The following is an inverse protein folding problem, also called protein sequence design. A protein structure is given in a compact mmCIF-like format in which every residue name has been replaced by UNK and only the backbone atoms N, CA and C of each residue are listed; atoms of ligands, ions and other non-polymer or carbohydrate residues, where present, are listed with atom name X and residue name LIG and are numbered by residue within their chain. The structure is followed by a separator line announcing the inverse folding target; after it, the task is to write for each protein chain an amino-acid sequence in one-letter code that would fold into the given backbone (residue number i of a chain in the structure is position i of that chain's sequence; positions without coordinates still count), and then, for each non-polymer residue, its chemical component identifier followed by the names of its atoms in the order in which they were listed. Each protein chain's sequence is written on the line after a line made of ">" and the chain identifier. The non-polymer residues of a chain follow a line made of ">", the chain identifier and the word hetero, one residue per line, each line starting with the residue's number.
data_IF_562659906080
#
_entry.id   IF_562659906080
#
_cell.length_a   1.000
_cell.length_b   1.000
_cell.length_c   1.000
_cell.angle_alpha   90.00
_cell.angle_beta   90.00
_cell.angle_gamma   90.00
#
_symmetry.space_group_name_H-M   'P 1'
#
loop_
_entity.id
_entity.type
_entity.pdbx_description
1 polymer ?
#
# COMPACT_ATOMS: atom_id res chain seq x y z
N UNK A 1 10.02 -5.21 -22.25
CA UNK A 1 10.99 -5.80 -20.61
C UNK A 1 11.92 -7.09 -21.35
N UNK A 2 12.69 -6.82 -20.46
CA UNK A 2 13.92 -7.83 -20.37
C UNK A 2 13.53 -9.64 -20.43
N UNK A 3 14.26 -10.38 -20.91
CA UNK A 3 14.30 -12.07 -20.46
C UNK A 3 13.66 -12.10 -19.11
N UNK A 4 14.61 -11.73 -17.82
CA UNK A 4 14.10 -11.81 -16.83
C UNK A 4 12.53 -11.77 -15.99
N UNK A 5 12.66 -10.50 -16.45
CA UNK A 5 10.97 -10.09 -16.35
C UNK A 5 10.12 -10.94 -16.76
N UNK A 6 10.09 -11.12 -18.41
CA UNK A 6 9.16 -12.08 -18.88
C UNK A 6 9.55 -13.36 -18.12
N UNK A 7 10.41 -14.52 -17.63
CA UNK A 7 10.65 -15.16 -16.86
C UNK A 7 9.55 -15.35 -15.55
N UNK A 8 10.15 -13.67 -14.92
CA UNK A 8 9.29 -13.93 -13.68
C UNK A 8 7.89 -13.66 -13.65
N UNK A 9 7.34 -13.43 -14.69
CA UNK A 9 5.71 -13.44 -15.08
C UNK A 9 5.61 -14.72 -15.46
N UNK A 10 6.13 -15.72 -16.30
CA UNK A 10 5.53 -16.36 -16.60
C UNK A 10 5.46 -17.66 -15.44
N UNK A 11 6.28 -17.19 -14.21
CA UNK A 11 6.46 -18.49 -13.22
C UNK A 11 5.44 -18.10 -12.06
N UNK A 12 4.82 -16.40 -11.79
CA UNK A 12 3.62 -16.11 -11.19
C UNK A 12 2.44 -16.22 -11.78
N UNK A 13 1.97 -16.34 -13.17
CA UNK A 13 1.13 -16.56 -14.34
C UNK A 13 0.39 -18.39 -13.71
N UNK A 14 0.98 -18.71 -13.22
CA UNK A 14 0.88 -20.56 -11.88
C UNK A 14 0.26 -20.35 -10.53
N UNK A 15 -0.16 -18.96 -10.20
CA UNK A 15 0.02 -18.92 -8.79
C UNK A 15 -1.35 -17.72 -8.60
N UNK A 16 -1.07 -16.72 -9.39
CA UNK A 16 -1.74 -15.59 -9.83
C UNK A 16 -2.99 -15.61 -11.02
N UNK A 17 -4.26 -14.53 -10.82
CA UNK A 17 -4.83 -14.80 -11.69
C UNK A 17 -4.52 -14.01 -12.99
N UNK A 18 -5.31 -14.27 -13.87
CA UNK A 18 -5.00 -12.67 -15.37
C UNK A 18 -5.39 -11.80 -14.40
N UNK A 19 -6.37 -11.44 -14.30
CA UNK A 19 -6.92 -10.07 -13.47
C UNK A 19 -6.14 -9.33 -12.31
N UNK A 20 -5.06 -10.32 -11.99
CA UNK A 20 -3.48 -9.87 -10.99
C UNK A 20 -2.51 -9.21 -12.01
N UNK A 21 -2.00 -9.64 -13.52
CA UNK A 21 -1.06 -8.90 -14.10
C UNK A 21 -1.57 -8.91 -14.71
N UNK A 22 -1.41 -7.73 -15.19
CA UNK A 22 -2.41 -6.51 -16.19
C UNK A 22 -0.88 -5.57 -16.75
N UNK A 23 -1.36 -5.43 -18.11
CA UNK A 23 0.05 -4.75 -18.92
C UNK A 23 -0.75 -3.87 -19.74
N UNK A 24 0.45 -2.69 -19.63
CA UNK A 24 0.41 -1.49 -20.48
C UNK A 24 -0.72 -1.08 -20.86
N UNK A 25 -1.56 0.15 -20.98
CA UNK A 25 -2.79 0.70 -20.83
C UNK A 25 -3.64 0.04 -20.31
N UNK A 26 -3.90 -1.20 -19.55
CA UNK A 26 -4.83 -1.87 -18.57
C UNK A 26 -4.46 -1.02 -17.05
N UNK A 27 -3.75 -0.07 -16.67
CA UNK A 27 -3.45 0.56 -15.42
C UNK A 27 -2.41 1.57 -16.21
N UNK A 28 -3.05 2.69 -14.74
CA UNK A 28 -2.17 4.30 -14.92
C UNK A 28 -1.70 4.33 -13.58
N UNK A 29 -0.49 5.03 -13.44
CA UNK A 29 0.52 5.24 -12.59
C UNK A 29 0.84 6.52 -12.98
N UNK A 30 0.29 7.60 -12.54
CA UNK A 30 0.78 9.11 -12.77
C UNK A 30 1.60 10.17 -11.41
N UNK A 31 2.44 10.64 -12.51
CA UNK A 31 2.75 11.97 -11.28
C UNK A 31 1.95 12.98 -11.56
N UNK A 32 1.44 13.62 -10.57
CA UNK A 32 0.24 14.36 -10.33
C UNK A 32 0.36 15.94 -10.69
N UNK A 33 2.30 16.02 -11.08
CA UNK A 33 2.23 16.95 -11.67
C UNK A 33 2.87 16.84 -12.86
N UNK A 34 2.32 16.29 -13.44
CA UNK A 34 3.10 15.38 -15.11
C UNK A 34 4.26 15.44 -15.29
N UNK A 35 4.88 15.59 -14.24
CA UNK A 35 7.16 16.11 -14.56
C UNK A 35 7.77 14.32 -14.69
N UNK A 36 7.25 13.37 -14.47
CA UNK A 36 7.83 12.24 -14.44
C UNK A 36 6.80 11.44 -15.08
N UNK A 37 7.38 9.91 -16.20
CA UNK A 37 5.98 9.53 -17.21
C UNK A 37 6.93 8.13 -16.64
N UNK A 38 5.38 6.97 -15.95
CA UNK A 38 5.73 5.39 -15.41
C UNK A 38 6.27 4.77 -17.41
N UNK A 39 7.36 4.33 -17.26
CA UNK A 39 7.83 3.47 -18.20
C UNK A 39 7.48 2.00 -17.74
N UNK A 40 7.01 1.61 -16.98
CA UNK A 40 6.72 0.24 -16.44
C UNK A 40 5.66 -0.04 -17.83
N UNK A 41 6.01 -1.52 -18.24
CA UNK A 41 4.65 -2.33 -19.00
C UNK A 41 3.97 -3.08 -18.15
N UNK A 42 4.01 -3.65 -16.95
CA UNK A 42 3.38 -4.94 -16.25
C UNK A 42 2.91 -3.89 -14.71
N UNK A 43 1.93 -4.34 -14.20
CA UNK A 43 1.72 -4.28 -12.99
C UNK A 43 0.96 -5.32 -12.36
N UNK A 44 1.13 -5.50 -11.16
CA UNK A 44 1.00 -7.12 -10.34
C UNK A 44 0.01 -6.00 -9.47
N UNK A 45 -1.19 -6.67 -9.38
CA UNK A 45 -2.37 -6.48 -7.87
C UNK A 45 -2.48 -8.00 -6.86
N UNK A 46 -1.68 -8.17 -6.05
CA UNK A 46 -2.06 -9.25 -5.05
C UNK A 46 -2.83 -8.91 -3.93
N UNK A 47 -3.79 -9.83 -3.71
CA UNK A 47 -5.18 -9.61 -3.06
C UNK A 47 -4.59 -10.15 -1.43
N UNK A 48 -3.75 -10.45 -1.50
CA UNK A 48 -3.38 -10.43 0.37
C UNK A 48 -1.84 -10.47 0.51
N UNK A 49 -1.41 -10.70 1.30
CA UNK A 49 0.32 -10.60 2.14
C UNK A 49 1.00 -11.86 1.65
N UNK A 50 0.75 -12.84 1.56
CA UNK A 50 0.81 -14.43 1.29
C UNK A 50 1.28 -14.23 -0.27
N UNK A 51 0.47 -13.63 -1.07
CA UNK A 51 1.10 -13.24 -3.03
C UNK A 51 2.19 -12.07 -2.97
N UNK A 52 2.09 -11.29 -2.06
CA UNK A 52 2.66 -9.89 -1.86
C UNK A 52 4.35 -10.80 -1.26
N UNK A 53 4.17 -11.19 -0.37
CA UNK A 53 5.30 -12.18 0.08
C UNK A 53 6.05 -13.11 -1.01
N UNK A 54 5.30 -13.63 -1.66
CA UNK A 54 6.01 -14.86 -2.88
C UNK A 54 6.36 -13.56 -4.25
N UNK A 55 5.66 -12.98 -4.04
CA UNK A 55 6.12 -11.93 -5.41
C UNK A 55 7.55 -11.09 -5.38
N UNK A 56 7.68 -10.96 -3.72
CA UNK A 56 8.78 -9.97 -3.65
C UNK A 56 10.03 -11.14 -3.43
N UNK A 57 9.46 -12.21 -2.89
CA UNK A 57 10.62 -13.18 -2.74
C UNK A 57 11.34 -13.82 -3.90
N UNK A 58 10.33 -14.02 -4.96
CA UNK A 58 10.50 -14.11 -6.29
C UNK A 58 11.58 -13.02 -7.21
N UNK A 59 10.94 -11.87 -7.10
CA UNK A 59 11.29 -10.46 -7.46
C UNK A 59 12.92 -10.45 -7.21
N UNK A 60 13.34 -10.37 -5.75
CA UNK A 60 14.49 -10.88 -5.60
C UNK A 60 14.88 -11.97 -6.01
N UNK A 61 15.09 -13.24 -5.84
CA UNK A 61 15.68 -14.08 -6.46
C UNK A 61 16.20 -13.81 -7.68
N UNK A 62 14.79 -13.45 -8.92
CA UNK A 62 15.65 -12.57 -10.40
C UNK A 62 16.03 -11.68 -10.23
N UNK A 63 16.25 -10.87 -9.50
CA UNK A 63 16.72 -9.48 -9.66
C UNK A 63 15.92 -8.39 -10.10
N UNK A 64 14.55 -8.59 -9.65
CA UNK A 64 13.70 -8.01 -10.79
C UNK A 64 13.10 -6.62 -9.87
N UNK A 65 13.33 -5.28 -10.30
CA UNK A 65 12.77 -3.97 -9.95
C UNK A 65 11.16 -3.96 -9.56
N UNK A 66 11.10 -3.61 -8.12
CA UNK A 66 9.62 -3.78 -7.94
C UNK A 66 9.02 -1.96 -7.41
N UNK A 67 8.31 -1.38 -8.34
CA UNK A 67 8.16 -0.41 -7.35
C UNK A 67 6.51 -0.53 -6.94
N UNK A 68 6.52 -0.10 -5.52
CA UNK A 68 4.90 -0.14 -4.95
C UNK A 68 4.30 0.84 -5.11
N UNK A 69 3.03 0.49 -5.93
CA UNK A 69 1.90 1.68 -6.11
C UNK A 69 0.86 1.85 -4.84
N UNK A 70 0.31 3.01 -4.17
CA UNK A 70 -0.99 2.88 -3.70
C UNK A 70 -2.17 4.07 -4.54
N UNK A 71 -2.36 4.96 -4.02
CA UNK A 71 -3.10 5.68 -4.98
C UNK A 71 -2.40 6.87 -6.01
N UNK A 72 -1.23 6.52 -6.49
CA UNK A 72 -0.53 7.45 -7.32
C UNK A 72 -0.72 9.16 -7.08
N UNK A 73 -1.03 9.53 -5.65
CA UNK A 73 -0.84 11.06 -5.29
C UNK A 73 -0.20 11.63 -4.49
N UNK A 74 0.94 10.81 -4.39
CA UNK A 74 2.44 11.29 -4.07
C UNK A 74 3.14 12.17 -4.84
N UNK A 75 3.79 13.47 -4.45
CA UNK A 75 4.36 14.45 -5.39
C UNK A 75 6.17 14.56 -5.84
N UNK A 76 6.22 13.39 -5.13
CA UNK A 76 8.15 13.28 -5.44
C UNK A 76 8.46 12.02 -6.09
N UNK A 77 7.61 11.50 -6.77
CA UNK A 77 7.74 10.84 -8.12
C UNK A 77 8.22 8.79 -7.55
N UNK A 78 7.85 8.91 -6.20
CA UNK A 78 8.58 7.29 -5.67
C UNK A 78 7.43 6.20 -6.33
N UNK A 79 6.26 6.37 -6.80
CA UNK A 79 5.94 5.51 -7.84
C UNK A 79 5.90 5.67 -8.91
N UNK A 80 6.29 6.25 -9.46
CA UNK A 80 6.99 6.15 -11.08
C UNK A 80 8.41 5.43 -11.39
N UNK A 81 7.66 4.47 -12.05
CA UNK A 81 8.74 3.51 -12.80
C UNK A 81 9.77 3.77 -13.63
N UNK A 82 10.87 4.33 -13.92
CA UNK A 82 11.52 5.10 -14.87
C UNK A 82 12.49 4.26 -16.27
N UNK A 83 12.17 3.03 -15.90
CA UNK A 83 12.72 2.01 -16.61
C UNK A 83 11.73 0.99 -17.23
N UNK A 84 11.38 0.14 -17.72
CA UNK A 84 10.82 -0.99 -19.04
C UNK A 84 10.39 -2.09 -17.96
N UNK A 85 11.89 -2.16 -17.38
CA UNK A 85 12.14 -3.72 -16.77
C UNK A 85 11.08 -3.64 -15.06
N UNK A 86 11.48 -2.34 -14.97
CA UNK A 86 10.81 -2.18 -13.35
C UNK A 86 9.46 -2.82 -13.31
N UNK A 87 8.59 -3.44 -12.52
CA UNK A 87 7.57 -3.82 -12.20
C UNK A 87 6.70 -3.35 -11.31
N UNK A 88 5.57 -2.96 -11.83
CA UNK A 88 4.61 -2.10 -10.70
C UNK A 88 3.64 -2.91 -9.65
N UNK A 89 4.17 -2.45 -8.14
CA UNK A 89 3.22 -3.80 -7.49
C UNK A 89 2.18 -2.54 -6.84
N UNK A 90 0.89 -2.68 -7.19
CA UNK A 90 -0.37 -1.77 -6.83
C UNK A 90 -0.89 -2.42 -5.69
N UNK A 91 -0.82 -1.77 -4.36
CA UNK A 91 -1.70 -2.79 -3.54
C UNK A 91 -3.34 -2.41 -3.38
N UNK A 92 -3.76 -1.82 -4.20
CA UNK A 92 -5.25 -1.41 -4.56
C UNK A 92 -6.71 -3.01 -4.29
N UNK A 93 -5.74 -4.04 -4.14
CA UNK A 93 -6.73 -4.97 -4.32
C UNK A 93 -6.81 -5.33 -2.25
N UNK A 94 -5.67 -4.60 -1.87
CA UNK A 94 -5.41 -4.71 -0.29
C UNK A 94 -6.18 -3.66 0.48
N UNK A 95 -7.15 -3.91 0.54
CA UNK A 95 -8.12 -2.57 0.88
C UNK A 95 -9.38 -3.01 1.67
N UNK A 96 -9.35 -4.01 2.49
CA UNK A 96 -10.01 -4.41 3.70
C UNK A 96 -9.85 -3.70 4.79
N UNK A 97 -11.19 -3.01 6.01
CA UNK A 97 -10.86 -2.30 6.86
C UNK A 97 -12.11 -2.72 8.28
N UNK A 98 -11.49 -3.10 9.35
CA UNK A 98 -11.97 -3.22 9.92
C UNK A 98 -11.71 -2.93 11.08
N UNK A 99 -13.20 -2.63 12.06
CA UNK A 99 -13.16 -1.69 13.41
C UNK A 99 -13.35 -2.71 14.64
N UNK A 100 -12.49 -2.72 15.25
CA UNK A 100 -12.63 -3.60 16.56
C UNK A 100 -13.55 -2.63 17.65
N UNK A 101 -14.03 -2.19 18.09
CA UNK A 101 -15.09 -1.65 18.95
C UNK A 101 -14.34 -1.51 20.59
N UNK A 102 -14.26 -2.62 21.12
CA UNK A 102 -13.95 -2.73 22.59
C UNK A 102 -12.40 -2.01 22.99
N UNK A 103 -11.82 -1.62 21.76
CA UNK A 103 -9.76 -1.36 21.57
C UNK A 103 -10.23 -0.14 21.05
N UNK A 104 -10.91 0.20 20.36
CA UNK A 104 -11.05 1.89 19.58
C UNK A 104 -9.74 1.59 18.07
N UNK A 105 -9.83 0.10 17.74
CA UNK A 105 -8.68 -0.09 16.83
C UNK A 105 -9.27 -0.33 15.61
N UNK A 106 -8.68 0.26 14.60
CA UNK A 106 -9.12 0.15 13.12
C UNK A 106 -7.94 -0.92 12.55
N UNK A 107 -7.89 -2.22 12.04
CA UNK A 107 -7.39 -2.87 11.13
C UNK A 107 -7.20 -2.55 9.61
N UNK A 108 -6.52 -2.04 9.10
CA UNK A 108 -6.39 -2.01 8.09
C UNK A 108 -5.64 -1.86 7.00
N UNK A 109 -5.94 -2.57 5.23
CA UNK A 109 -4.71 -2.65 4.62
C UNK A 109 -4.56 -2.03 4.02
N UNK A 110 -3.02 -2.01 3.47
CA UNK A 110 -2.32 -0.79 2.76
C UNK A 110 -3.07 -0.10 1.92
N UNK A 111 -4.09 -0.86 0.80
CA UNK A 111 -4.79 -0.16 -0.26
C UNK A 111 -6.38 0.93 0.21
N UNK A 112 -6.30 0.41 1.36
CA UNK A 112 -7.81 1.12 1.91
C UNK A 112 -7.34 2.57 1.58
N UNK A 113 -8.66 3.36 1.28
CA UNK A 113 -8.84 4.61 0.51
C UNK A 113 -8.64 5.45 1.96
N UNK A 114 -8.18 6.65 2.33
CA UNK A 114 -8.41 7.02 3.13
C UNK A 114 -9.84 7.94 3.79
N UNK A 115 -10.44 8.54 3.21
CA UNK A 115 -12.17 8.66 3.05
C UNK A 115 -12.53 7.80 3.76
N UNK A 116 -12.62 6.33 2.89
CA UNK A 116 -13.22 5.22 3.60
C UNK A 116 -13.20 5.05 4.61
N UNK A 117 -11.71 4.88 5.20
CA UNK A 117 -11.59 5.15 6.73
C UNK A 117 -11.64 5.69 7.49
N UNK A 118 -11.76 6.93 7.62
CA UNK A 118 -12.58 8.05 8.28
C UNK A 118 -13.93 7.71 7.86
N UNK A 119 -15.14 7.28 6.85
CA UNK A 119 -15.95 7.19 6.99
C UNK A 119 -16.32 6.44 7.77
N UNK A 120 -16.00 4.85 8.04
CA UNK A 120 -16.19 3.95 8.69
C UNK A 120 -15.72 4.26 10.30
N UNK A 121 -14.75 4.95 10.71
CA UNK A 121 -15.04 5.85 11.98
C UNK A 121 -15.40 6.73 12.51
N UNK A 122 -16.16 7.20 11.57
CA UNK A 122 -16.95 8.26 11.86
C UNK A 122 -18.62 7.56 12.24
N UNK A 123 -19.29 6.47 11.24
CA UNK A 123 -20.21 5.91 11.41
C UNK A 123 -19.62 5.05 12.98
N UNK A 124 -18.69 4.77 13.74
CA UNK A 124 -19.00 4.56 14.89
C UNK A 124 -18.49 5.53 16.19
N UNK A 125 -19.09 6.84 15.44
CA UNK A 125 -18.44 7.87 16.70
C UNK A 125 -17.42 8.24 16.93
N UNK A 126 -16.18 8.05 16.06
CA UNK A 126 -14.82 8.17 16.33
C UNK A 126 -14.67 9.30 15.33
N UNK A 127 -13.01 9.72 15.46
CA UNK A 127 -12.46 10.67 14.09
C UNK A 127 -11.06 9.79 13.93
N UNK A 128 -11.23 9.41 12.50
CA UNK A 128 -9.37 9.72 12.24
C UNK A 128 -8.87 11.03 12.02
N UNK A 129 -7.90 11.33 12.53
CA UNK A 129 -7.81 12.64 12.48
C UNK A 129 -6.94 13.18 11.20
N UNK A 130 -7.05 12.28 10.25
CA UNK A 130 -5.92 12.65 9.05
C UNK A 130 -6.27 13.01 8.24
N UNK A 131 -6.17 14.28 7.86
CA UNK A 131 -7.31 14.73 6.48
C UNK A 131 -6.14 15.80 5.94
N UNK A 132 -5.85 15.16 4.65
CA UNK A 132 -5.29 15.44 3.35
C UNK A 132 -6.28 15.75 1.82
N UNK A 133 -5.76 16.65 0.95
CA UNK A 133 -6.32 17.30 -0.07
C UNK A 133 -6.91 15.92 -0.73
N UNK A 134 -6.02 15.06 -0.83
CA UNK A 134 -5.87 13.45 -1.66
C UNK A 134 -6.74 12.17 -0.77
N UNK A 135 -7.23 13.12 0.25
CA UNK A 135 -8.21 11.39 0.98
C UNK A 135 -9.29 10.70 0.31
N UNK A 136 -10.14 10.89 -1.06
CA UNK A 136 -10.42 10.42 -1.59
C UNK A 136 -9.98 9.48 -2.77
N UNK A 137 -8.51 9.64 -2.61
CA UNK A 137 -7.76 8.83 -3.90
C UNK A 137 -6.64 7.78 -2.64
N UNK A 138 -6.04 8.72 -2.28
CA UNK A 138 -4.35 8.39 -1.36
C UNK A 138 -5.26 7.16 -0.49
N UNK A 139 -4.01 5.92 -0.33
CA UNK A 139 -4.14 4.64 0.27
C UNK A 139 -2.92 4.77 1.62
N UNK A 140 -3.34 4.43 2.21
CA UNK A 140 -3.33 3.86 3.80
C UNK A 140 -1.63 4.01 4.38
N UNK A 141 -1.49 2.59 2.93
CA UNK A 141 0.01 2.39 2.93
C UNK A 141 0.75 3.48 2.57
N UNK A 142 0.69 4.01 1.42
CA UNK A 142 1.50 5.43 0.90
C UNK A 142 1.49 6.51 1.85
N UNK A 143 0.60 6.95 2.65
CA UNK A 143 0.37 7.85 3.66
C UNK A 143 1.32 7.52 4.81
N UNK A 144 1.74 6.31 5.04
CA UNK A 144 2.72 5.73 6.49
C UNK A 144 3.83 5.55 5.79
N UNK A 145 4.39 5.23 4.66
CA UNK A 145 5.79 5.31 4.13
C UNK A 145 6.25 6.75 3.52
N UNK A 146 5.00 7.82 3.80
CA UNK A 146 5.77 8.94 3.45
C UNK A 146 5.38 10.01 4.41
N UNK A 147 5.02 9.65 5.77
CA UNK A 147 4.79 9.59 6.66
C UNK A 147 3.59 11.29 7.05
N UNK A 148 2.38 10.98 5.80
CA UNK A 148 1.40 12.21 5.22
C UNK A 148 1.25 13.09 6.77
N UNK A 149 1.59 14.30 6.59
CA UNK A 149 0.94 15.29 7.69
C UNK A 149 -0.57 15.50 7.45
N UNK A 150 -0.91 16.52 6.81
CA UNK A 150 -2.24 16.93 6.67
C UNK A 150 -2.54 18.04 7.75
N UNK A 151 -4.14 18.86 7.66
CA UNK A 151 -4.51 20.03 8.29
C UNK A 151 -4.17 19.54 9.95
N UNK A 152 -4.63 18.52 10.77
CA UNK A 152 -4.96 18.18 11.89
C UNK A 152 -3.20 17.60 12.81
N UNK A 153 -1.65 17.81 12.11
CA UNK A 153 -0.91 17.80 12.58
C UNK A 153 -0.55 17.94 13.81
N UNK A 154 -0.72 19.42 14.10
CA UNK A 154 -0.33 20.16 15.18
C UNK A 154 -1.17 19.84 16.58
N UNK A 155 -2.59 19.30 16.14
CA UNK A 155 -2.90 18.38 17.43
C UNK A 155 -2.82 17.06 17.33
N UNK A 156 -2.83 16.57 16.47
CA UNK A 156 -3.21 14.78 16.54
C UNK A 156 -1.41 14.22 15.89
N UNK A 157 -0.33 14.77 15.38
CA UNK A 157 0.51 14.39 15.03
C UNK A 157 0.57 13.66 13.33
N UNK A 158 1.31 12.74 12.52
CA UNK A 158 1.89 12.71 11.26
C UNK A 158 0.84 11.05 11.48
N UNK A 159 0.76 10.91 10.36
CA UNK A 159 0.32 9.06 10.29
C UNK A 159 1.02 8.37 11.04
N UNK A 160 2.50 8.53 10.94
CA UNK A 160 2.87 7.37 11.94
C UNK A 160 2.42 7.30 12.88
N UNK A 161 2.62 8.46 13.61
CA UNK A 161 1.93 8.73 15.65
C UNK A 161 0.80 8.22 15.63
N UNK A 162 -0.32 8.03 14.80
CA UNK A 162 -1.53 6.96 14.59
C UNK A 162 -1.37 6.10 14.74
N UNK A 163 -0.23 5.53 14.26
CA UNK A 163 -0.03 4.08 14.38
C UNK A 163 1.02 3.28 15.12
N UNK A 164 -0.02 2.10 15.91
CA UNK A 164 0.17 1.29 17.22
C UNK A 164 0.79 -0.12 16.52
N UNK A 165 0.69 -0.51 15.40
CA UNK A 165 1.16 -1.81 14.66
C UNK A 165 1.08 -1.57 13.04
N UNK A 166 2.37 -2.44 12.60
CA UNK A 166 2.78 -2.29 11.29
C UNK A 166 2.85 -3.90 10.82
N UNK A 167 2.06 -4.58 9.68
CA UNK A 167 2.83 -6.07 9.04
C UNK A 167 3.52 -5.49 7.52
N UNK A 168 4.17 -5.53 7.40
CA UNK A 168 5.18 -5.39 6.42
C UNK A 168 5.81 -6.60 5.56
N UNK A 169 5.86 -6.98 4.54
CA UNK A 169 7.12 -7.57 3.58
C UNK A 169 7.61 -7.02 3.12
N UNK A 170 9.10 -7.45 3.86
CA UNK A 170 10.37 -7.12 3.31
C UNK A 170 11.13 -7.58 1.49
N UNK A 171 11.95 -6.91 0.95
CA UNK A 171 12.26 -7.26 -0.24
C UNK A 171 12.44 -8.88 -0.77
N UNK A 172 12.99 -9.21 0.35
CA UNK A 172 13.61 -10.75 0.30
C UNK A 172 12.19 -11.68 0.41
N UNK A 173 10.82 -11.43 0.53
CA UNK A 173 9.68 -11.58 1.12
C UNK A 173 8.86 -12.32 2.24
N UNK A 174 10.28 -11.58 3.21
CA UNK A 174 9.90 -12.39 4.94
C UNK A 174 8.80 -10.76 5.40
N UNK A 175 7.91 -11.82 5.73
CA UNK A 175 6.89 -11.03 6.44
C UNK A 175 6.96 -10.69 7.86
N UNK A 176 7.37 -9.54 8.29
CA UNK A 176 7.62 -8.62 9.51
C UNK A 176 6.19 -8.14 9.83
N UNK A 177 5.95 -8.39 11.27
CA UNK A 177 4.68 -7.82 12.14
C UNK A 177 5.04 -7.64 13.25
N UNK A 178 4.70 -6.30 14.21
CA UNK A 178 4.43 -6.12 15.40
C UNK A 178 3.26 -6.13 16.07
N UNK A 179 2.41 -6.23 15.29
CA UNK A 179 0.69 -6.43 15.62
C UNK A 179 0.66 -7.63 17.04
N UNK A 180 1.33 -8.48 17.04
CA UNK A 180 1.41 -9.70 17.83
C UNK A 180 1.59 -9.01 19.53
N UNK A 181 2.06 -7.70 19.10
CA UNK A 181 3.07 -7.16 20.96
C UNK A 181 1.63 -6.16 21.52
N UNK A 182 0.50 -6.51 20.52
CA UNK A 182 -0.42 -4.98 20.98
C UNK A 182 -1.29 -5.68 21.84
N UNK A 183 -1.10 -6.42 22.83
CA UNK A 183 -2.63 -6.69 23.70
C UNK A 183 -2.79 -6.35 24.88
N UNK A 184 -2.27 -4.76 25.03
CA UNK A 184 -2.74 -3.74 26.33
C UNK A 184 -2.41 -2.66 25.80
N UNK A 185 -3.20 -1.98 24.67
CA UNK A 185 -2.89 -0.86 24.42
C UNK A 185 -4.56 0.04 24.48
N UNK A 186 -4.79 0.85 25.30
CA UNK A 186 -5.48 1.51 25.24
C UNK A 186 -5.37 2.74 24.94
N UNK A 187 -6.30 2.90 23.65
CA UNK A 187 -5.30 4.73 22.61
C UNK A 187 -6.59 4.66 21.54
N UNK A 188 -6.54 5.73 21.11
CA UNK A 188 -7.27 6.60 20.69
C UNK A 188 -6.82 5.91 18.96
N UNK A 189 -7.33 5.19 18.38
CA UNK A 189 -7.61 4.38 16.85
C UNK A 189 -6.07 4.41 16.37
N UNK A 190 -5.84 3.06 16.17
CA UNK A 190 -4.40 2.57 15.71
C UNK A 190 -4.79 2.07 14.15
N UNK A 191 -3.64 2.51 13.61
CA UNK A 191 -3.82 1.64 12.40
C UNK A 191 -2.95 0.54 11.84
N UNK A 192 -3.34 -0.36 11.35
CA UNK A 192 -2.51 -1.67 11.61
C UNK A 192 -2.54 -1.75 9.70
N UNK A 193 -0.90 -1.25 8.83
CA UNK A 193 -0.82 -1.20 7.80
C UNK A 193 -0.54 -2.65 7.37
N UNK A 194 -0.49 -3.00 6.14
CA UNK A 194 -0.07 -4.12 5.47
C UNK A 194 0.33 -3.76 4.09
#
# INVERSE_FOLDING_TARGET
>A
MNSNTVHFINILKKDLSESQIVSTGSFEVKDPRDRLLNKSEICIKPKNTKEVSKILRLAYKLMIPIIPVGGSTGLVGGQIANETDQVILSLEKLNEIKFYKKSNLLKVQSGAILSSIKNLALNHGRLFPLTLASEGSCQIGGNLATNAGGLNVIKYGNVRDLCLGLEAVLPNGKIFSSMKSLKALISPIAILAL
#
